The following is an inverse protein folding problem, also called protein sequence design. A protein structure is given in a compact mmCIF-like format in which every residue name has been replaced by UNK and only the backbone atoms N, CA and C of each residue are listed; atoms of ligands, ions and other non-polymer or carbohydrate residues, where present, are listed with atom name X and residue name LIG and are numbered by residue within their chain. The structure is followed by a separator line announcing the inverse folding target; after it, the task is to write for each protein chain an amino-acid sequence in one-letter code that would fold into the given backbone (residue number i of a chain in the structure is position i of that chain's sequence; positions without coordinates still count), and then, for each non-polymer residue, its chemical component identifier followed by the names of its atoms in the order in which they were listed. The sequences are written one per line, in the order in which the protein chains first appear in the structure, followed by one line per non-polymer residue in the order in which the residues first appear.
data_IF_788414994883
#
_entry.id   IF_788414994883
#
_cell.length_a   1.000
_cell.length_b   1.000
_cell.length_c   1.000
_cell.angle_alpha   90.00
_cell.angle_beta   90.00
_cell.angle_gamma   90.00
#
_symmetry.space_group_name_H-M   'P 1'
#
loop_
_entity.id
_entity.type
_entity.pdbx_description
1 polymer ?
#
# COMPACT_ATOMS: atom_id res chain seq x y z
N UNK A 1 -17.86 -4.98 16.90
CA UNK A 1 -16.71 -4.02 15.77
C UNK A 1 -16.40 -4.52 14.70
N UNK A 2 -16.09 -5.58 14.97
CA UNK A 2 -15.03 -6.80 13.82
C UNK A 2 -16.02 -6.13 12.10
N UNK A 3 -17.01 -6.22 11.77
CA UNK A 3 -18.15 -5.80 10.80
C UNK A 3 -18.17 -4.67 10.45
N UNK A 4 -17.99 -3.73 10.88
CA UNK A 4 -18.00 -2.29 10.67
C UNK A 4 -16.44 -1.95 9.81
N UNK A 5 -15.51 -2.20 10.75
CA UNK A 5 -14.18 -1.80 10.44
C UNK A 5 -13.88 -2.38 9.42
N UNK A 6 -14.21 -4.21 8.61
CA UNK A 6 -13.93 -4.38 7.29
C UNK A 6 -14.64 -3.50 6.51
N UNK A 7 -16.07 -3.25 6.52
CA UNK A 7 -16.89 -2.43 5.97
C UNK A 7 -16.00 -1.07 5.35
N UNK A 8 -15.35 -0.33 6.64
CA UNK A 8 -14.69 0.74 6.66
C UNK A 8 -12.97 0.77 5.76
N UNK A 9 -12.49 -0.74 5.99
CA UNK A 9 -11.43 -1.01 4.92
C UNK A 9 -12.05 -1.33 3.20
N UNK A 10 -12.93 -2.08 3.28
CA UNK A 10 -13.53 -2.32 1.59
C UNK A 10 -13.64 -0.24 1.24
N UNK A 11 -14.70 0.38 1.99
CA UNK A 11 -14.61 1.61 1.19
C UNK A 11 -13.62 2.03 1.10
N UNK A 12 -12.59 2.06 1.65
CA UNK A 12 -11.33 2.55 1.66
C UNK A 12 -10.11 2.19 0.54
N UNK A 13 -10.24 0.81 0.39
CA UNK A 13 -9.84 0.04 -0.84
C UNK A 13 -10.08 0.46 -2.07
N UNK A 14 -11.56 0.82 -2.16
CA UNK A 14 -12.19 1.52 -3.45
C UNK A 14 -11.63 3.09 -3.63
N UNK A 15 -11.88 3.82 -2.50
CA UNK A 15 -11.10 4.61 -2.48
C UNK A 15 -9.57 4.82 -3.30
N UNK A 16 -8.90 3.80 -2.53
CA UNK A 16 -7.35 3.83 -3.07
C UNK A 16 -7.52 3.29 -4.67
N UNK A 17 -8.97 2.75 -4.91
CA UNK A 17 -8.15 2.80 -6.35
C UNK A 17 -8.13 3.39 -7.70
N UNK A 18 -8.77 4.83 -7.33
CA UNK A 18 -8.54 5.71 -8.21
C UNK A 18 -6.96 6.83 -7.38
N UNK A 19 -5.89 6.29 -8.31
CA UNK A 19 -4.30 7.14 -8.06
C UNK A 19 -4.36 8.49 -8.17
N UNK A 20 -4.92 9.29 -7.78
CA UNK A 20 -5.03 10.46 -7.29
C UNK A 20 -4.07 11.34 -6.81
N UNK A 21 -3.08 10.76 -6.34
CA UNK A 21 -1.36 11.27 -5.97
C UNK A 21 -0.74 10.09 -6.28
N UNK A 22 0.74 10.03 -6.32
CA UNK A 22 1.51 9.52 -6.74
C UNK A 22 2.09 8.86 -5.73
N UNK A 23 1.68 7.29 -5.60
CA UNK A 23 1.70 6.80 -4.52
C UNK A 23 0.31 6.75 -3.75
N UNK A 24 -0.39 7.30 -3.74
CA UNK A 24 -1.37 6.97 -3.05
C UNK A 24 -1.53 7.58 -1.48
N UNK A 25 -0.43 8.17 -1.21
CA UNK A 25 -0.02 8.87 0.11
C UNK A 25 -1.39 9.38 0.75
N UNK A 26 -2.06 10.75 -0.10
CA UNK A 26 -2.23 11.85 1.10
C UNK A 26 -4.09 11.37 0.86
N UNK A 27 -4.50 10.63 0.30
CA UNK A 27 -5.72 10.40 0.38
C UNK A 27 -6.04 8.79 1.27
N UNK A 28 -4.49 7.81 1.36
CA UNK A 28 -4.73 6.74 2.05
C UNK A 28 -5.00 7.61 3.68
N UNK A 29 -3.94 8.37 4.37
CA UNK A 29 -4.09 8.81 5.62
C UNK A 29 -5.31 9.37 5.57
N UNK A 30 -5.88 10.51 4.74
CA UNK A 30 -7.30 11.50 4.67
C UNK A 30 -8.35 10.59 4.88
N UNK A 31 -8.51 9.35 3.99
CA UNK A 31 -9.35 8.25 3.81
C UNK A 31 -9.56 7.43 5.04
N UNK A 32 -7.83 6.63 5.74
CA UNK A 32 -8.31 6.02 6.74
C UNK A 32 -8.45 7.08 7.76
N UNK A 33 -8.01 8.09 8.24
CA UNK A 33 -8.05 9.39 9.63
C UNK A 33 -10.37 9.17 9.70
N UNK A 34 -10.52 9.27 8.34
CA UNK A 34 -11.61 9.66 8.53
C UNK A 34 -12.66 8.69 8.55
N UNK A 35 -12.40 7.64 8.23
CA UNK A 35 -13.07 6.54 8.46
C UNK A 35 -13.41 5.73 9.61
N UNK A 36 -11.54 5.65 10.11
CA UNK A 36 -11.53 5.00 11.82
C UNK A 36 -11.41 6.05 12.62
N UNK A 37 -11.85 7.42 12.51
CA UNK A 37 -11.91 8.39 13.27
C UNK A 37 -13.07 7.79 14.52
N UNK A 38 -14.27 7.04 14.30
CA UNK A 38 -15.32 6.67 15.21
C UNK A 38 -15.00 5.14 15.75
N UNK A 39 -14.16 4.45 15.36
CA UNK A 39 -13.48 3.20 15.88
C UNK A 39 -12.27 3.26 16.81
N UNK A 40 -11.56 3.92 16.23
CA UNK A 40 -10.39 4.33 17.23
C UNK A 40 -10.05 5.39 17.91
N UNK A 41 -9.64 5.32 19.24
CA UNK A 41 -9.57 6.63 19.98
C UNK A 41 -8.69 7.19 19.65
N UNK A 42 -8.88 8.86 19.07
CA UNK A 42 -7.80 9.53 18.66
C UNK A 42 -6.44 9.53 18.96
N UNK A 43 -5.65 9.31 19.83
CA UNK A 43 -4.89 9.04 20.11
C UNK A 43 -4.08 8.10 19.35
N UNK A 44 -4.79 6.48 19.37
CA UNK A 44 -3.97 5.81 18.28
C UNK A 44 -4.23 5.48 17.08
N UNK A 45 -5.04 6.35 16.80
CA UNK A 45 -5.67 6.27 15.56
C UNK A 45 -4.38 6.66 14.35
N UNK A 46 -4.05 7.65 14.69
CA UNK A 46 -2.43 8.08 13.81
C UNK A 46 -1.51 7.28 13.93
N UNK A 47 -1.23 6.55 14.97
CA UNK A 47 -0.17 5.47 14.84
C UNK A 47 -0.91 4.25 14.21
N UNK A 48 -2.00 3.99 14.41
CA UNK A 48 -3.03 2.57 13.84
C UNK A 48 -2.85 2.64 12.17
N UNK A 49 -2.90 3.96 11.54
CA UNK A 49 -3.11 4.93 10.06
C UNK A 49 -1.48 4.40 9.63
N UNK A 50 -0.59 4.44 10.23
CA UNK A 50 0.71 4.95 9.77
C UNK A 50 1.33 3.40 9.79
N UNK A 51 0.77 2.34 10.92
CA UNK A 51 1.73 1.21 10.81
C UNK A 51 0.91 0.28 9.92
N UNK A 52 -0.93 0.38 9.45
CA UNK A 52 -1.19 -0.03 8.61
C UNK A 52 -0.43 0.30 7.50
N UNK A 53 -0.30 0.99 7.26
CA UNK A 53 0.70 1.97 5.24
C UNK A 53 1.98 1.48 5.37
N UNK A 54 2.72 1.23 6.54
CA UNK A 54 4.01 0.34 6.97
C UNK A 54 4.40 -0.88 6.60
N UNK A 55 3.34 -1.39 6.72
CA UNK A 55 2.93 -2.93 6.82
C UNK A 55 2.26 -3.35 5.66
N UNK A 56 1.34 -2.74 4.74
CA UNK A 56 0.80 -3.17 3.80
C UNK A 56 1.94 -2.39 2.09
N UNK A 57 2.02 -0.94 2.52
CA UNK A 57 2.49 -0.33 1.31
C UNK A 57 4.11 -0.50 1.21
N UNK A 58 4.82 -0.51 2.72
CA UNK A 58 6.31 -0.88 2.01
C UNK A 58 6.81 -1.73 2.03
N UNK A 59 5.76 -3.10 2.26
CA UNK A 59 6.29 -4.32 1.96
C UNK A 59 5.55 -4.88 0.56
N UNK A 60 4.37 -4.46 0.49
CA UNK A 60 4.55 -4.45 -1.33
C UNK A 60 5.51 -3.94 -2.17
N UNK A 61 5.68 -2.57 -2.12
CA UNK A 61 6.61 -1.96 -2.52
C UNK A 61 7.73 -2.35 -2.79
N UNK A 62 8.18 -3.14 -1.30
CA UNK A 62 9.65 -3.82 -1.70
C UNK A 62 9.39 -4.72 -2.59
N UNK A 63 8.89 -5.47 -2.52
CA UNK A 63 8.59 -6.81 -2.70
C UNK A 63 8.46 -6.92 -4.40
N UNK A 64 7.40 -5.57 -4.78
CA UNK A 64 7.69 -4.85 -6.32
C UNK A 64 8.96 -4.96 -6.61
N UNK A 65 9.18 -3.93 -6.18
CA UNK A 65 11.03 -3.20 -6.37
C UNK A 65 11.77 -4.66 -6.66
N UNK A 66 11.73 -5.68 -5.52
CA UNK A 66 12.87 -6.44 -5.57
C UNK A 66 12.71 -7.21 -6.67
N UNK A 67 11.36 -8.12 -7.50
CA UNK A 67 10.99 -8.66 -8.48
C UNK A 67 11.16 -7.80 -9.40
N UNK A 68 11.04 -6.73 -9.74
CA UNK A 68 11.34 -6.06 -10.92
C UNK A 68 12.86 -5.75 -11.70
N UNK A 69 13.63 -5.37 -10.13
CA UNK A 69 15.71 -5.50 -9.86
C UNK A 69 15.61 -7.00 -10.78
N UNK A 70 14.79 -8.25 -9.80
CA UNK A 70 15.32 -9.15 -10.57
C UNK A 70 15.08 -9.76 -12.32
N UNK A 71 14.01 -9.22 -12.45
CA UNK A 71 13.18 -9.32 -13.28
C UNK A 71 14.55 -8.59 -14.91
N UNK A 72 14.84 -7.58 -14.02
CA UNK A 72 15.77 -6.35 -15.00
C UNK A 72 17.31 -7.40 -15.50
N UNK A 73 17.91 -8.12 -14.03
CA UNK A 73 19.03 -8.63 -14.31
C UNK A 73 18.74 -9.99 -15.29
N UNK A 74 17.68 -10.65 -15.00
CA UNK A 74 17.42 -11.71 -16.35
C UNK A 74 17.51 -11.41 -17.33
N UNK A 75 16.79 -10.61 -17.58
CA UNK A 75 16.59 -9.97 -18.99
C UNK A 75 18.29 -9.54 -19.36
N UNK A 76 19.17 -8.65 -18.91
CA UNK A 76 20.26 -9.01 -18.83
C UNK A 76 21.51 -10.03 -19.28
N UNK A 77 21.25 -10.70 -18.53
CA UNK A 77 21.64 -11.79 -18.70
C UNK A 77 21.68 -12.94 -20.22
N UNK A 78 20.10 -12.49 -20.40
CA UNK A 78 19.26 -13.04 -21.49
C UNK A 78 19.42 -12.86 -22.91
N UNK A 79 19.85 -11.62 -22.87
CA UNK A 79 20.39 -10.59 -23.65
C UNK A 79 21.79 -11.15 -24.07
N UNK A 80 22.79 -11.21 -23.22
CA UNK A 80 24.10 -11.54 -23.16
C UNK A 80 24.43 -12.82 -23.90
N UNK A 81 23.38 -14.14 -23.20
CA UNK A 81 23.33 -15.42 -23.82
C UNK A 81 23.22 -15.79 -25.54
N UNK A 82 22.17 -14.64 -25.73
CA UNK A 82 21.41 -14.60 -26.77
C UNK A 82 22.50 -13.91 -28.35
N UNK A 83 23.49 -13.00 -27.82
CA UNK A 83 24.35 -12.53 -28.75
C UNK A 83 25.93 -13.24 -28.19
N UNK A 84 25.96 -14.53 -27.77
CA UNK A 84 27.50 -15.14 -27.72
C UNK A 84 26.80 -16.62 -28.82
#
# INVERSE_FOLDING_TARGET
MLVPSFTAQAILTVILMVPLTPGNSGIAEVGASSLYAAFVGSYILGIFVMAWRGIIYHVNLAVGGFVSLSMLKDMQLMKEVLET
#
